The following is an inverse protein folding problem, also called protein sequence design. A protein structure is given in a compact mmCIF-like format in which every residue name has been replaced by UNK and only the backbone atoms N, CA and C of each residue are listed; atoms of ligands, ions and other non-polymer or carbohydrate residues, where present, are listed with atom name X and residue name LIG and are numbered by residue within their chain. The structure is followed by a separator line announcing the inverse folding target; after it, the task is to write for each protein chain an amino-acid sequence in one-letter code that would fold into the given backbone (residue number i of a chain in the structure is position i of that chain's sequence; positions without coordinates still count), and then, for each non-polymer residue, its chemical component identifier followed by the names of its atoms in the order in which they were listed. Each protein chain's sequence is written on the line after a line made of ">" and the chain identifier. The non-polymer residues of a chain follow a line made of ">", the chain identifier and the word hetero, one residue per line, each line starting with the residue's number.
data_IF_246518982508
#
_entry.id   IF_246518982508
#
_cell.length_a   1.000
_cell.length_b   1.000
_cell.length_c   1.000
_cell.angle_alpha   90.00
_cell.angle_beta   90.00
_cell.angle_gamma   90.00
#
_symmetry.space_group_name_H-M   'P 1'
#
loop_
_entity.id
_entity.type
_entity.pdbx_description
1 polymer ?
#
# COMPACT_ATOMS: atom_id res chain seq x y z
N UNK A 1 -15.50 -12.81 -2.93
CA UNK A 1 -15.67 -11.27 -2.61
C UNK A 1 -14.38 -10.44 -2.89
N UNK A 2 -13.74 -9.87 -3.55
CA UNK A 2 -12.60 -9.07 -4.32
C UNK A 2 -12.20 -8.25 -3.32
N UNK A 3 -10.84 -8.36 -2.74
CA UNK A 3 -10.14 -7.59 -1.52
C UNK A 3 -10.42 -6.13 -1.91
N UNK A 4 -11.18 -5.50 -3.03
CA UNK A 4 -11.49 -4.12 -2.98
C UNK A 4 -11.87 -3.08 -1.87
N UNK A 5 -12.88 -4.02 -1.17
CA UNK A 5 -13.69 -3.22 -0.47
C UNK A 5 -13.32 -2.76 0.79
N UNK A 6 -11.70 -3.08 1.28
CA UNK A 6 -11.17 -2.44 2.21
C UNK A 6 -10.20 -1.27 1.96
N UNK A 7 -9.76 -0.91 1.11
CA UNK A 7 -8.62 -0.18 0.79
C UNK A 7 -9.64 1.14 0.36
N UNK A 8 -8.98 2.46 0.57
CA UNK A 8 -9.30 3.78 0.16
C UNK A 8 -8.87 4.38 -0.81
N UNK A 9 -9.30 5.17 -1.69
CA UNK A 9 -8.68 5.73 -2.90
C UNK A 9 -7.27 5.71 -2.51
N UNK A 10 -6.64 6.49 -1.80
CA UNK A 10 -4.94 7.20 -1.55
C UNK A 10 -4.64 5.19 -1.59
N UNK A 11 -4.84 4.42 -0.76
CA UNK A 11 -4.48 3.26 -0.51
C UNK A 11 -4.53 2.36 -1.97
N UNK A 12 -5.30 2.46 -2.67
CA UNK A 12 -5.45 1.87 -4.24
C UNK A 12 -4.36 2.64 -5.08
N UNK A 13 -3.96 4.09 -4.69
CA UNK A 13 -3.35 5.01 -5.43
C UNK A 13 -1.74 3.98 -5.30
N UNK A 14 -1.75 4.27 -3.76
CA UNK A 14 -0.09 3.87 -3.07
C UNK A 14 0.09 2.08 -3.70
N UNK A 15 -0.76 1.33 -3.63
CA UNK A 15 -0.66 -0.07 -3.89
C UNK A 15 0.00 -0.22 -5.28
N UNK A 16 -0.65 0.72 -6.69
CA UNK A 16 -0.22 1.08 -7.56
C UNK A 16 0.60 1.37 -7.85
N UNK A 17 1.01 2.54 -7.18
CA UNK A 17 2.83 3.15 -7.57
C UNK A 17 3.74 2.29 -6.75
N UNK A 18 3.35 1.40 -5.64
CA UNK A 18 4.23 0.62 -4.98
C UNK A 18 4.72 -0.38 -6.09
N UNK A 19 3.78 -0.71 -7.15
CA UNK A 19 3.99 -1.71 -8.18
C UNK A 19 4.47 -1.46 -9.24
N UNK A 20 4.53 0.10 -9.60
CA UNK A 20 5.36 0.25 -10.69
C UNK A 20 7.25 0.75 -10.79
N UNK A 21 7.17 1.41 -9.27
CA UNK A 21 8.30 2.43 -8.72
C UNK A 21 9.04 1.10 -7.36
N UNK A 22 10.31 0.58 -8.01
CA UNK A 22 10.78 -0.14 -6.87
C UNK A 22 11.78 1.23 -5.83
N UNK A 23 11.13 2.13 -5.26
CA UNK A 23 11.61 2.93 -4.04
C UNK A 23 10.47 3.42 -3.31
N UNK A 24 10.42 3.89 -1.84
CA UNK A 24 9.57 4.67 -0.76
C UNK A 24 9.45 5.87 -1.50
N UNK A 25 10.87 6.79 -1.81
CA UNK A 25 10.93 8.10 -1.89
C UNK A 25 10.05 8.03 -3.45
N UNK A 26 10.27 7.35 -4.07
CA UNK A 26 8.84 7.27 -5.78
C UNK A 26 7.96 7.36 -5.42
N UNK A 27 7.39 6.70 -4.23
CA UNK A 27 5.97 6.49 -3.42
C UNK A 27 5.91 8.08 -2.98
N UNK A 28 6.45 8.12 -2.04
CA UNK A 28 6.29 9.73 -0.94
C UNK A 28 6.30 11.20 -1.70
N UNK A 29 6.79 11.14 -3.09
CA UNK A 29 6.25 11.99 -4.39
C UNK A 29 5.85 12.21 -4.63
N UNK A 30 5.15 10.64 -5.42
CA UNK A 30 3.78 10.94 -5.67
C UNK A 30 2.31 11.03 -4.71
N UNK A 31 2.87 11.12 -3.55
CA UNK A 31 1.65 11.29 -2.71
C UNK A 31 1.76 12.98 -2.04
N UNK A 32 2.90 13.44 -2.32
CA UNK A 32 3.05 14.73 -1.89
C UNK A 32 3.53 14.60 -0.20
N UNK A 33 4.00 13.76 -0.02
CA UNK A 33 4.42 13.47 2.11
C UNK A 33 5.69 12.92 2.24
N UNK A 34 6.45 13.13 3.39
CA UNK A 34 7.63 12.61 3.39
C UNK A 34 7.41 11.38 3.34
N UNK A 35 9.11 10.57 2.91
CA UNK A 35 9.37 9.71 3.34
C UNK A 35 8.86 8.00 4.28
N UNK A 36 9.38 8.74 5.47
CA UNK A 36 8.64 7.88 6.69
C UNK A 36 7.12 8.39 6.60
N UNK A 37 6.20 9.20 6.46
CA UNK A 37 5.09 9.07 6.15
C UNK A 37 4.11 8.12 5.44
N UNK A 38 4.93 7.85 4.06
CA UNK A 38 4.86 6.95 3.20
C UNK A 38 4.55 5.25 3.86
N UNK A 39 5.64 5.29 4.28
CA UNK A 39 6.49 3.84 5.18
C UNK A 39 4.78 3.34 5.75
N UNK A 40 4.70 4.49 6.53
CA UNK A 40 3.79 4.01 7.33
C UNK A 40 1.92 3.56 6.49
N UNK A 41 1.77 4.51 5.40
CA UNK A 41 0.49 4.05 4.53
C UNK A 41 1.31 3.20 3.90
N UNK A 42 1.93 2.46 3.02
CA UNK A 42 2.21 1.56 2.54
C UNK A 42 2.22 0.03 3.69
N UNK A 43 2.81 0.05 4.96
CA UNK A 43 2.35 -0.86 5.91
C UNK A 43 0.73 -0.96 6.25
N UNK A 44 0.09 -0.16 6.54
CA UNK A 44 -1.32 0.19 6.72
C UNK A 44 -1.56 -0.90 5.16
N UNK A 45 -1.21 -0.19 4.10
CA UNK A 45 -2.00 -1.05 3.32
C UNK A 45 -1.85 -2.87 2.89
N UNK A 46 -0.42 -2.63 3.07
CA UNK A 46 0.11 -4.17 3.58
C UNK A 46 -0.71 -4.60 4.43
N UNK A 47 -1.01 -4.78 5.07
CA UNK A 47 -1.56 -5.57 6.40
C UNK A 47 -3.29 -5.69 6.18
N UNK A 48 -3.52 -4.09 5.15
CA UNK A 48 -5.30 -4.66 5.05
C UNK A 48 -5.66 -5.80 3.76
N UNK A 49 -4.31 -5.69 2.53
CA UNK A 49 -3.89 -6.41 1.64
C UNK A 49 -4.05 -8.13 2.30
N UNK A 50 -3.26 -8.17 3.43
CA UNK A 50 -2.89 -8.84 3.89
C UNK A 50 -1.73 -10.12 2.90
N UNK A 51 -1.94 -11.47 3.65
CA UNK A 51 -1.14 -12.55 2.55
C UNK A 51 -3.08 -12.94 3.01
N UNK A 52 -3.77 -12.57 1.74
CA UNK A 52 -4.80 -13.38 1.21
C UNK A 52 -4.97 -15.11 0.98
N UNK A 53 -3.66 -15.72 2.20
CA UNK A 53 -3.03 -16.89 1.77
C UNK A 53 -2.40 -17.65 2.86
N UNK A 54 -2.13 -17.06 4.19
CA UNK A 54 -2.39 -17.71 5.35
C UNK A 54 -3.26 -18.24 6.42
N UNK A 55 -3.92 -19.23 5.58
CA UNK A 55 -4.58 -20.26 6.27
C UNK A 55 -3.67 -20.98 6.68
N UNK A 56 -2.77 -20.85 8.11
CA UNK A 56 -1.87 -21.77 7.95
C UNK A 56 -1.39 -21.62 9.93
N UNK A 57 -1.96 -22.16 10.64
CA UNK A 57 -2.36 -23.43 11.07
C UNK A 57 -3.66 -23.72 12.35
#
# INVERSE_FOLDING_TARGET
>A
MSGRALLTEVEVRVAELALAAPGIEAVAEALGVRPEDATVVLETVYRKLGPAGSATH
#
